data_IF_038057588983
#
_entry.id   IF_038057588983
#
_cell.length_a   1.000
_cell.length_b   1.000
_cell.length_c   1.000
_cell.angle_alpha   90.00
_cell.angle_beta   90.00
_cell.angle_gamma   90.00
#
_symmetry.space_group_name_H-M   'P 1'
#
loop_
_entity.id
_entity.type
_entity.pdbx_description
1 polymer ?
#
# COMPACT_ATOMS: atom_id res chain seq x y z
N UNK A 1 9.55 -19.61 -2.26
CA UNK A 1 9.88 -18.02 -1.87
C UNK A 1 8.43 -17.79 -2.15
N UNK A 2 8.38 -16.80 -1.22
CA UNK A 2 6.64 -16.06 -0.82
C UNK A 2 6.91 -14.79 -1.85
N UNK A 3 5.92 -14.49 -2.43
CA UNK A 3 5.90 -13.26 -3.77
C UNK A 3 5.13 -12.40 -2.78
N UNK A 4 5.68 -11.40 -3.29
CA UNK A 4 4.79 -10.08 -2.23
C UNK A 4 4.97 -8.77 -3.68
N UNK A 5 3.83 -8.35 -4.28
CA UNK A 5 3.62 -7.56 -4.67
C UNK A 5 3.37 -6.17 -4.02
N UNK A 6 3.95 -5.06 -4.53
CA UNK A 6 3.82 -3.49 -4.53
C UNK A 6 3.46 -2.96 -5.56
N UNK A 7 1.97 -2.58 -5.16
CA UNK A 7 1.18 -1.71 -5.99
C UNK A 7 1.03 -0.21 -5.50
N UNK A 8 1.47 0.88 -6.38
CA UNK A 8 0.98 1.98 -6.14
C UNK A 8 0.85 3.19 -7.20
N UNK A 9 0.84 4.17 -6.86
CA UNK A 9 0.71 5.67 -7.99
C UNK A 9 1.50 6.40 -7.12
N UNK A 10 2.49 6.98 -8.05
CA UNK A 10 3.22 8.37 -7.57
C UNK A 10 2.71 9.77 -8.38
N UNK A 11 2.41 10.45 -8.40
CA UNK A 11 2.62 11.84 -8.90
C UNK A 11 3.84 12.28 -8.86
N UNK A 12 4.32 12.61 -7.46
CA UNK A 12 5.30 13.81 -7.41
C UNK A 12 7.04 12.86 -7.21
N UNK A 13 6.59 11.57 -6.80
CA UNK A 13 7.46 10.74 -6.75
C UNK A 13 7.84 10.75 -4.89
N UNK A 14 7.03 11.28 -3.99
CA UNK A 14 7.37 11.06 -2.82
C UNK A 14 7.16 9.48 -2.88
N UNK A 15 5.95 9.41 -2.99
CA UNK A 15 5.38 7.99 -3.06
C UNK A 15 6.25 6.74 -3.56
N UNK A 16 7.10 7.35 -4.70
CA UNK A 16 8.24 6.09 -4.96
C UNK A 16 9.39 6.04 -3.84
N UNK A 17 9.56 7.00 -2.91
CA UNK A 17 10.17 6.77 -2.12
C UNK A 17 10.15 5.72 -1.01
N UNK A 18 8.69 5.95 -0.68
CA UNK A 18 8.42 4.96 0.06
C UNK A 18 8.12 3.42 -0.47
N UNK A 19 7.83 3.19 -1.75
CA UNK A 19 7.66 2.18 -2.34
C UNK A 19 8.80 1.07 -2.18
N UNK A 20 10.08 1.89 -2.51
CA UNK A 20 11.29 1.82 -2.19
C UNK A 20 11.64 1.18 -1.12
N UNK A 21 11.26 1.47 0.11
CA UNK A 21 11.84 1.51 1.32
C UNK A 21 11.16 0.34 1.61
N UNK A 22 9.67 0.57 1.31
CA UNK A 22 8.88 -0.76 1.50
C UNK A 22 9.04 -2.00 0.95
N UNK A 23 9.92 -2.05 -0.55
CA UNK A 23 10.22 -3.22 -1.23
C UNK A 23 11.74 -3.67 -0.57
N UNK A 24 12.41 -2.78 -0.06
CA UNK A 24 14.03 -2.89 0.47
C UNK A 24 13.43 -3.99 1.90
N UNK A 25 12.03 -3.58 2.79
CA UNK A 25 12.21 -4.37 3.76
C UNK A 25 11.91 -5.78 3.66
N UNK A 26 10.83 -5.37 2.70
CA UNK A 26 10.13 -6.86 1.99
C UNK A 26 11.72 -8.01 1.81
N UNK A 27 11.97 -7.72 0.85
CA UNK A 27 13.10 -7.82 -0.11
C UNK A 27 14.52 -8.64 0.94
N UNK A 28 14.39 -7.68 2.11
CA UNK A 28 15.67 -8.23 3.24
C UNK A 28 15.20 -9.43 4.01
N UNK A 29 14.23 -10.42 4.14
CA UNK A 29 13.61 -11.32 4.54
C UNK A 29 14.11 -12.16 2.87
N UNK A 30 14.97 -13.53 3.66
CA UNK A 30 15.00 -14.66 3.69
C UNK A 30 14.03 -15.90 2.47
N UNK A 31 13.96 -15.34 1.50
CA UNK A 31 13.05 -16.28 0.42
C UNK A 31 11.72 -15.33 -0.06
N UNK A 32 11.84 -14.42 -0.02
CA UNK A 32 10.52 -13.12 -0.22
C UNK A 32 11.19 -12.43 -1.67
N UNK A 33 10.75 -12.41 -2.72
CA UNK A 33 10.17 -12.82 -4.36
C UNK A 33 9.54 -11.51 -4.22
N UNK A 34 10.04 -9.98 -4.34
CA UNK A 34 9.79 -8.83 -4.63
C UNK A 34 8.87 -8.28 -5.43
N UNK A 35 7.82 -7.94 -6.25
CA UNK A 35 7.68 -6.91 -7.44
C UNK A 35 7.14 -5.67 -6.74
N UNK A 36 7.39 -4.54 -8.51
CA UNK A 36 7.35 -3.29 -7.82
C UNK A 36 6.30 -3.00 -8.78
N UNK A 37 5.26 -2.78 -8.98
CA UNK A 37 4.05 -1.93 -10.35
C UNK A 37 3.82 -1.44 -9.59
N UNK A 38 4.26 0.03 -10.13
CA UNK A 38 4.27 1.36 -10.94
C UNK A 38 2.89 1.43 -11.55
N UNK A 39 1.67 2.25 -11.15
CA UNK A 39 0.54 2.77 -11.89
C UNK A 39 0.91 3.96 -12.77
N UNK A 40 0.92 3.52 -14.12
CA UNK A 40 1.29 5.22 -14.54
C UNK A 40 0.29 6.10 -13.94
N UNK A 41 0.91 7.63 -14.77
CA UNK A 41 0.34 8.77 -14.71
C UNK A 41 -1.41 9.06 -14.97
N UNK A 42 -1.75 7.96 -16.36
CA UNK A 42 -3.16 7.82 -16.79
C UNK A 42 -3.82 7.05 -15.83
N UNK A 43 -3.43 6.50 -14.77
CA UNK A 43 -3.65 5.19 -13.71
C UNK A 43 -3.86 4.21 -14.41
N UNK A 44 -3.27 3.54 -15.18
CA UNK A 44 -3.17 1.82 -16.39
C UNK A 44 -1.36 1.37 -15.04
N UNK A 45 -1.88 0.05 -15.22
CA UNK A 45 -1.15 -1.13 -15.52
C UNK A 45 -0.91 -2.16 -16.62
N UNK A 46 0.42 -2.90 -17.18
CA UNK A 46 0.34 -3.47 -18.46
C UNK A 46 -0.43 -4.26 -18.09
N UNK A 47 -1.27 -5.25 -18.95
CA UNK A 47 -2.14 -6.57 -18.44
C UNK A 47 -1.03 -7.46 -18.24
N UNK A 48 -0.04 -7.71 -17.93
CA UNK A 48 1.06 -9.05 -16.88
C UNK A 48 0.87 -7.88 -16.01
N UNK A 49 1.77 -6.82 -16.03
CA UNK A 49 1.39 -6.67 -14.10
C UNK A 49 0.41 -6.57 -13.24
N UNK A 50 -0.57 -6.83 -14.39
CA UNK A 50 -2.08 -6.89 -13.52
C UNK A 50 -2.40 -7.82 -13.12
N UNK A 51 -2.23 -8.84 -14.02
CA UNK A 51 -2.41 -10.07 -13.89
C UNK A 51 -1.55 -11.04 -12.54
N UNK A 52 -0.30 -10.15 -13.07
CA UNK A 52 0.83 -11.40 -11.64
C UNK A 52 0.29 -11.02 -10.41
N UNK A 53 -0.47 -9.86 -9.97
CA UNK A 53 -1.50 -9.62 -8.72
C UNK A 53 -1.76 -10.87 -8.11
N UNK A 54 -2.60 -11.54 -8.92
CA UNK A 54 -3.13 -12.57 -8.97
C UNK A 54 -2.17 -14.00 -7.87
N UNK A 55 -1.07 -13.98 -8.76
CA UNK A 55 0.26 -14.78 -8.12
C UNK A 55 1.07 -14.61 -7.22
N UNK A 56 0.31 -13.07 -6.35
CA UNK A 56 1.17 -12.74 -5.32
C UNK A 56 0.71 -13.89 -3.75
N UNK A 57 1.77 -13.57 -2.91
CA UNK A 57 1.19 -14.04 -1.73
C UNK A 57 0.42 -13.31 -0.72
N UNK A 58 1.18 -11.54 -1.05
CA UNK A 58 0.71 -10.39 -0.34
C UNK A 58 0.81 -9.17 -1.58
N UNK A 59 -0.25 -8.26 -1.63
CA UNK A 59 -0.33 -7.34 -1.99
C UNK A 59 -0.33 -5.89 -0.86
N UNK A 60 0.81 -4.77 -0.98
CA UNK A 60 0.52 -3.76 -0.66
C UNK A 60 0.45 -2.51 -1.83
N UNK A 61 -0.52 -1.86 -0.66
CA UNK A 61 -1.14 -0.89 -1.90
C UNK A 61 -0.59 0.43 -0.85
N UNK A 62 0.17 1.33 -2.23
CA UNK A 62 0.91 2.56 -1.96
C UNK A 62 -0.16 3.82 -2.91
N UNK A 63 -0.23 4.82 -2.30
CA UNK A 63 -0.74 6.05 -2.87
C UNK A 63 -0.56 7.50 -2.22
N UNK A 64 -0.38 8.14 -2.65
CA UNK A 64 -0.53 9.64 -1.77
C UNK A 64 -2.18 10.03 -1.42
N UNK A 65 -1.82 10.65 -0.53
CA UNK A 65 -3.42 11.51 -0.06
C UNK A 65 -4.25 12.44 -0.91
N UNK A 66 -4.46 12.55 -1.62
CA UNK A 66 -4.98 13.29 -1.86
C UNK A 66 -6.51 13.92 -2.04
N UNK A 67 -6.62 15.20 -1.54
CA UNK A 67 -8.05 15.37 -1.04
C UNK A 67 -8.49 14.51 -0.28
N UNK A 68 -8.16 13.82 0.82
CA UNK A 68 -8.28 13.27 1.71
C UNK A 68 -8.77 11.31 1.40
N UNK A 69 -8.28 11.35 0.20
CA UNK A 69 -8.53 9.95 -0.62
C UNK A 69 -7.29 9.60 -1.27
N UNK A 70 -7.29 8.38 -1.62
CA UNK A 70 -5.78 7.79 -2.36
C UNK A 70 -6.15 8.76 -3.90
N UNK A 71 -5.34 9.15 -4.65
CA UNK A 71 -5.11 9.23 -5.85
C UNK A 71 -6.08 8.81 -6.89
N UNK A 72 -6.48 9.36 -7.57
CA UNK A 72 -7.56 8.79 -8.63
C UNK A 72 -6.99 7.81 -9.70
N UNK A 73 -5.81 7.82 -9.66
CA UNK A 73 -5.08 6.15 -10.60
C UNK A 73 -5.08 5.67 -10.12
N UNK A 74 -4.53 5.32 -8.81
CA UNK A 74 -4.95 4.29 -7.76
C UNK A 74 -6.51 3.89 -7.53
N UNK A 75 -7.81 4.71 -7.64
CA UNK A 75 -8.58 4.39 -7.86
C UNK A 75 -9.33 3.76 -9.39
N UNK A 76 -8.76 4.35 -9.62
CA UNK A 76 -8.72 3.24 -11.20
C UNK A 76 -8.12 1.70 -11.34
N UNK A 77 -7.00 1.98 -10.90
CA UNK A 77 -6.72 0.37 -10.95
C UNK A 77 -7.79 -0.19 -9.74
N UNK A 78 -8.36 0.59 -8.46
CA UNK A 78 -8.84 -0.44 -7.74
C UNK A 78 -10.53 -0.82 -7.98
N UNK A 79 -10.70 0.22 -9.00
CA UNK A 79 -11.93 0.18 -9.89
C UNK A 79 -11.56 -1.11 -11.01
N UNK A 80 -10.73 -1.11 -11.21
CA UNK A 80 -10.57 -2.40 -12.73
C UNK A 80 -10.93 -3.62 -11.97
N UNK A 81 -10.25 -3.61 -10.28
CA UNK A 81 -9.80 -4.75 -9.67
C UNK A 81 -11.76 -5.38 -9.40
N UNK A 82 -12.28 -5.00 -9.81
CA UNK A 82 -13.78 -6.04 -9.81
C UNK A 82 -14.18 -7.10 -10.76
N UNK A 83 -12.75 -7.33 -11.75
CA UNK A 83 -12.93 -8.23 -12.36
C UNK A 83 -11.80 -9.55 -11.40
N UNK A 84 -10.70 -9.26 -10.82
CA UNK A 84 -10.42 -10.47 -10.34
C UNK A 84 -10.99 -10.67 -8.70
N UNK A 85 -11.91 -9.87 -8.24
CA UNK A 85 -12.84 -9.79 -6.76
C UNK A 85 -13.94 -10.55 -7.15
N UNK A 86 -14.67 -10.75 -8.52
CA UNK A 86 -15.72 -11.55 -9.10
C UNK A 86 -15.25 -12.99 -9.09
N UNK A 87 -14.20 -12.99 -9.18
CA UNK A 87 -13.29 -14.94 -9.13
C UNK A 87 -13.02 -14.96 -7.83
N UNK A 88 -13.09 -13.74 -6.87
CA UNK A 88 -11.93 -13.93 -5.13
C UNK A 88 -10.62 -14.50 -5.66
N UNK A 89 -9.89 -13.67 -6.99
CA UNK A 89 -8.98 -14.30 -7.22
C UNK A 89 -7.33 -13.82 -6.13
N UNK A 90 -7.88 -12.49 -5.28
CA UNK A 90 -7.14 -11.91 -4.15
C UNK A 90 -7.54 -12.36 -2.89
N UNK A 91 -8.40 -13.18 -2.81
CA UNK A 91 -9.00 -13.92 -1.56
C UNK A 91 -7.70 -14.53 -0.66
N UNK A 92 -7.84 -14.67 0.46
CA UNK A 92 -7.07 -14.81 1.49
C UNK A 92 -5.50 -14.46 1.21
N UNK A 93 -5.00 -13.13 0.73
CA UNK A 93 -3.94 -12.98 0.34
C UNK A 93 -3.54 -11.65 1.30
N UNK A 94 -2.52 -11.80 1.75
CA UNK A 94 -2.18 -11.10 2.78
C UNK A 94 -1.95 -9.12 2.24
N UNK A 95 -2.63 -8.09 2.98
CA UNK A 95 -2.88 -7.13 2.66
C UNK A 95 -2.26 -5.52 3.32
N UNK A 96 -1.42 -5.05 3.04
CA UNK A 96 -0.60 -3.55 4.06
C UNK A 96 -0.98 -2.39 2.62
N UNK A 97 -0.99 -1.63 3.57
CA UNK A 97 -0.78 -0.23 2.79
C UNK A 97 0.20 0.87 3.24
N UNK A 98 0.65 1.64 2.56
CA UNK A 98 1.20 3.05 2.84
C UNK A 98 0.75 4.00 2.03
N UNK A 99 1.00 5.74 2.15
CA UNK A 99 0.51 6.57 1.80
C UNK A 99 1.65 7.75 2.60
N UNK A 100 1.37 9.08 2.02
CA UNK A 100 1.92 10.07 2.17
C UNK A 100 0.91 11.66 1.51
N UNK A 101 1.42 12.59 2.36
CA UNK A 101 0.53 14.09 2.13
C UNK A 101 1.82 14.77 2.09
N UNK A 102 0.97 16.26 2.11
CA UNK A 102 2.63 17.80 2.22
C UNK A 102 1.92 17.34 4.05
N UNK A 103 1.89 16.97 4.91
CA UNK A 103 1.93 17.14 6.26
C UNK A 103 2.04 16.24 7.37
N UNK A 104 1.96 16.42 8.40
CA UNK A 104 2.03 15.47 9.31
C UNK A 104 0.67 14.39 9.70
N UNK A 105 0.13 15.12 9.53
CA UNK A 105 -1.42 14.60 9.63
C UNK A 105 -1.96 14.21 8.37
N UNK A 106 -2.39 15.34 7.58
CA UNK A 106 -2.82 15.43 6.17
C UNK A 106 -3.69 13.97 5.72
N UNK A 107 -4.49 14.00 6.56
CA UNK A 107 -5.43 12.78 6.64
C UNK A 107 -4.86 11.50 5.94
N UNK A 108 -4.27 11.21 6.15
CA UNK A 108 -3.20 10.00 5.74
C UNK A 108 -4.26 8.33 6.02
N UNK A 109 -4.73 8.60 7.38
CA UNK A 109 -5.89 7.55 8.20
C UNK A 109 -7.00 7.47 6.69
N UNK A 110 -7.26 8.28 6.67
CA UNK A 110 -8.56 8.26 5.48
C UNK A 110 -8.05 7.32 4.22
N UNK A 111 -6.93 7.71 3.76
CA UNK A 111 -6.42 6.75 2.56
C UNK A 111 -6.67 5.47 3.19
N UNK A 112 -5.49 5.12 4.37
CA UNK A 112 -5.21 3.66 4.70
C UNK A 112 -6.60 3.30 4.86
N UNK A 113 -7.03 3.93 5.42
CA UNK A 113 -9.05 3.45 5.49
C UNK A 113 -9.73 2.73 4.46
N UNK A 114 -9.81 3.71 3.15
CA UNK A 114 -10.17 3.25 2.05
C UNK A 114 -8.76 1.85 1.32
N UNK A 115 -7.71 1.74 1.65
CA UNK A 115 -7.07 0.40 1.39
C UNK A 115 -7.41 -0.66 2.40
N UNK A 116 -7.51 -0.79 3.75
CA UNK A 116 -8.60 -1.38 4.58
C UNK A 116 -9.87 -2.17 3.52
N UNK A 117 -10.43 -1.14 3.35
CA UNK A 117 -11.89 -1.22 2.74
C UNK A 117 -12.00 -2.15 1.76
N UNK A 118 -11.10 -1.69 0.53
CA UNK A 118 -10.43 -2.29 -0.52
C UNK A 118 -10.23 -3.74 0.10
N UNK A 119 -9.15 -4.00 0.70
CA UNK A 119 -8.76 -5.47 1.01
C UNK A 119 -9.43 -6.49 1.57
N UNK A 120 -10.45 -5.14 2.25
CA UNK A 120 -11.89 -6.10 2.49
C UNK A 120 -12.87 -6.71 1.53
N UNK A 121 -12.98 -6.16 0.87
CA UNK A 121 -13.98 -6.52 -0.19
C UNK A 121 -13.38 -7.42 -1.32
N UNK A 122 -12.23 -7.36 -1.15
CA UNK A 122 -11.31 -8.56 -1.51
C UNK A 122 -10.64 -10.07 -1.06
N UNK A 123 -11.38 -10.17 0.18
CA UNK A 123 -11.19 -11.40 0.99
C UNK A 123 -9.89 -11.18 1.53
N UNK A 124 -8.77 -10.42 1.52
CA UNK A 124 -7.70 -10.36 2.28
C UNK A 124 -7.54 -10.45 4.21
N UNK A 125 -6.32 -10.90 3.95
CA UNK A 125 -5.96 -9.94 5.67
C UNK A 125 -5.32 -8.75 5.92
N UNK A 126 -5.71 -8.17 6.68
CA UNK A 126 -5.15 -6.96 6.42
C UNK A 126 -3.88 -7.09 7.77
N UNK A 127 -2.42 -6.13 7.31
CA UNK A 127 -1.07 -6.65 8.35
C UNK A 127 -1.15 -5.03 8.56
N UNK A 128 -1.05 -4.52 10.06
CA UNK A 128 -0.77 -3.24 10.22
C UNK A 128 0.66 -3.06 10.52
N UNK A 129 0.84 -2.03 10.95
CA UNK A 129 2.64 -1.59 11.24
C UNK A 129 3.53 -2.30 12.31
N UNK A 130 2.63 -2.99 13.39
CA UNK A 130 2.74 -3.47 14.09
C UNK A 130 3.93 -2.69 15.48
N UNK A 131 4.20 -1.37 15.21
CA UNK A 131 5.09 -0.82 15.92
C UNK A 131 4.21 0.05 17.05
N UNK A 132 5.27 0.15 18.07
CA UNK A 132 4.66 1.17 19.62
C UNK A 132 4.30 2.20 19.17
N UNK A 133 3.48 3.52 19.48
CA UNK A 133 3.50 4.35 18.98
C UNK A 133 4.70 5.13 20.07
N UNK A 134 5.27 6.28 19.12
CA UNK A 134 6.00 7.29 20.50
C UNK A 134 5.57 8.07 21.21
N UNK A 135 5.35 8.28 22.39
CA UNK A 135 4.45 8.56 23.37
C UNK A 135 5.54 8.83 24.46
N UNK A 136 6.25 9.71 25.06
CA UNK A 136 6.96 10.36 25.82
C UNK A 136 7.75 11.57 25.56
N UNK A 137 7.70 12.65 26.15
CA UNK A 137 8.26 13.95 25.75
C UNK A 137 9.47 14.26 24.92
N UNK A 138 10.29 13.11 24.95
CA UNK A 138 11.54 13.25 24.17
C UNK A 138 11.26 12.79 22.89
N UNK A 139 10.08 11.94 22.40
CA UNK A 139 10.09 12.26 21.17
C UNK A 139 9.55 12.68 20.22
N UNK A 140 9.74 12.79 18.74
CA UNK A 140 9.66 13.87 17.96
C UNK A 140 9.91 13.01 16.49
N UNK A 141 9.95 14.09 15.31
CA UNK A 141 9.42 13.83 14.19
C UNK A 141 10.66 12.43 13.67
N UNK A 142 11.77 12.85 14.90
CA UNK A 142 13.09 11.24 14.14
C UNK A 142 12.55 9.92 14.48
N UNK A 143 11.50 9.86 15.51
CA UNK A 143 10.95 8.80 15.53
C UNK A 143 10.29 7.78 14.65
N UNK A 144 10.55 6.09 14.39
CA UNK A 144 9.79 6.01 12.95
C UNK A 144 8.14 5.90 13.10
N UNK A 145 7.49 6.24 14.55
CA UNK A 145 6.24 6.22 14.15
C UNK A 145 5.16 6.89 15.76
N UNK A 146 6.33 8.29 15.47
CA UNK A 146 5.79 9.66 15.46
C UNK A 146 4.88 9.72 15.49
N UNK A 147 3.70 9.33 14.40
CA UNK A 147 2.45 9.71 13.82
C UNK A 147 1.54 8.92 15.13
N UNK A 148 2.02 8.02 15.84
CA UNK A 148 1.11 6.90 16.10
C UNK A 148 0.30 6.27 15.20
N UNK A 149 0.54 5.95 14.05
CA UNK A 149 0.21 4.96 13.30
C UNK A 149 -0.05 3.61 13.14
N UNK A 150 -1.36 2.96 13.15
CA UNK A 150 -1.37 1.34 13.48
C UNK A 150 -1.78 0.53 12.07
N UNK A 151 -2.74 1.24 11.39
CA UNK A 151 -3.05 0.70 10.51
C UNK A 151 -2.32 0.41 9.00
N UNK A 152 -0.78 1.11 8.92
CA UNK A 152 0.12 1.51 7.63
C UNK A 152 0.64 2.93 8.01
N UNK A 153 1.84 2.58 6.99
CA UNK A 153 2.59 3.63 7.03
C UNK A 153 2.38 5.25 6.09
#
# INVERSE_FOLDING_TARGET
MTKIAIVYFSGYGHTVKQAEAVAAGAASVPGADVSVLRISQEGDLTEDEFASLAGADAIIYGSPTYMGGPAWQFKKFADASSKPWFGQAWKDKIAAGFTNSATVNGDKASTLSYFFTLSQQHGQVWVGTGLLPSNTKAHGPDDVNWTAGFSGA
#
